data_IF_713323071853
#
_entry.id   IF_713323071853
#
_cell.length_a   1.000
_cell.length_b   1.000
_cell.length_c   1.000
_cell.angle_alpha   90.00
_cell.angle_beta   90.00
_cell.angle_gamma   90.00
#
_symmetry.space_group_name_H-M   'P 1'
#
loop_
_entity.id
_entity.type
_entity.pdbx_description
1 polymer ?
#
# COMPACT_ATOMS: atom_id res chain seq x y z
N UNK A 1 -9.77 -3.17 -21.78
CA UNK A 1 -9.69 -1.71 -21.13
C UNK A 1 -10.41 -2.01 -19.80
N UNK A 2 -11.59 -2.45 -19.25
CA UNK A 2 -12.51 -1.92 -18.24
C UNK A 2 -11.56 -2.95 -17.15
N UNK A 3 -11.28 -4.46 -17.40
CA UNK A 3 -10.32 -4.74 -16.48
C UNK A 3 -9.01 -4.20 -16.24
N UNK A 4 -8.12 -3.71 -17.37
CA UNK A 4 -7.51 -2.88 -17.13
C UNK A 4 -7.29 -2.23 -15.91
N UNK A 5 -8.61 -1.46 -16.44
CA UNK A 5 -8.46 0.08 -15.80
C UNK A 5 -8.56 -0.26 -14.26
N UNK A 6 -9.55 -1.26 -13.84
CA UNK A 6 -9.49 -1.64 -12.40
C UNK A 6 -8.56 -2.22 -12.12
N UNK A 7 -7.70 -3.17 -12.67
CA UNK A 7 -6.43 -3.73 -12.53
C UNK A 7 -5.37 -2.55 -12.00
N UNK A 8 -5.29 -1.67 -13.05
CA UNK A 8 -4.27 -0.67 -12.76
C UNK A 8 -4.50 0.35 -11.50
N UNK A 9 -6.00 0.49 -11.19
CA UNK A 9 -6.38 0.95 -10.22
C UNK A 9 -6.02 0.13 -8.55
N UNK A 10 -6.71 -0.96 -8.59
CA UNK A 10 -6.03 -1.60 -7.66
C UNK A 10 -4.60 -1.81 -7.46
N UNK A 11 -3.53 -1.95 -8.65
CA UNK A 11 -2.22 -1.20 -7.84
C UNK A 11 -1.74 -0.49 -7.80
N UNK A 12 -2.60 0.57 -8.30
CA UNK A 12 -2.36 1.83 -7.41
C UNK A 12 -2.30 2.35 -6.27
N UNK A 13 -3.50 1.39 -5.66
CA UNK A 13 -4.17 1.18 -4.20
C UNK A 13 -2.70 0.83 -3.16
N UNK A 14 -2.12 -0.01 -3.64
CA UNK A 14 -1.32 -1.44 -3.48
C UNK A 14 0.09 -0.44 -3.23
N UNK A 15 0.75 -0.08 -4.22
CA UNK A 15 1.50 0.35 -4.87
C UNK A 15 1.80 1.64 -3.83
N UNK A 16 0.69 2.70 -3.38
CA UNK A 16 0.81 4.39 -3.22
C UNK A 16 0.88 4.75 -4.69
N UNK A 17 1.62 4.50 -5.99
CA UNK A 17 1.57 4.99 -7.60
C UNK A 17 0.61 5.61 -8.02
N UNK A 18 0.69 6.44 -8.55
CA UNK A 18 -0.28 6.98 -9.72
C UNK A 18 0.30 6.65 -10.90
N UNK A 19 1.05 6.10 -11.54
CA UNK A 19 1.94 5.66 -12.72
C UNK A 19 2.12 4.48 -12.66
N UNK A 20 1.22 3.72 -13.48
CA UNK A 20 1.21 1.78 -13.34
C UNK A 20 1.48 1.46 -14.56
N UNK A 21 2.44 0.65 -14.52
CA UNK A 21 2.57 -0.26 -16.16
C UNK A 21 2.08 -1.56 -15.81
N UNK A 22 1.52 -2.30 -16.70
CA UNK A 22 1.03 -3.57 -16.99
C UNK A 22 1.37 -3.90 -18.13
N UNK A 23 1.83 -5.22 -18.47
CA UNK A 23 1.96 -6.08 -19.69
C UNK A 23 0.97 -6.71 -20.15
N UNK A 24 0.59 -6.54 -21.30
CA UNK A 24 -0.40 -7.64 -21.93
C UNK A 24 0.18 -8.42 -23.16
N UNK A 25 -0.40 -9.52 -23.14
CA UNK A 25 0.30 -10.14 -24.28
C UNK A 25 -0.28 -9.88 -25.68
N UNK A 26 0.24 -10.13 -26.56
CA UNK A 26 -0.93 -9.50 -28.12
C UNK A 26 -0.39 -11.46 -29.33
N UNK A 27 -1.17 -11.18 -30.06
CA UNK A 27 -1.29 -11.71 -30.89
C UNK A 27 -0.29 -12.35 -31.67
N UNK A 28 0.67 -11.29 -32.15
CA UNK A 28 1.41 -10.77 -32.83
C UNK A 28 1.32 -11.18 -34.43
N UNK A 29 -0.19 -11.75 -35.02
CA UNK A 29 -0.36 -11.40 -36.29
C UNK A 29 -1.17 -10.71 -36.72
N UNK A 30 -0.81 -9.54 -36.81
CA UNK A 30 -1.44 -8.05 -37.86
C UNK A 30 -1.64 -8.49 -39.24
N UNK A 31 -1.25 -9.36 -39.99
CA UNK A 31 -1.89 -10.55 -41.04
C UNK A 31 -2.59 -11.50 -40.92
N UNK A 32 -3.58 -11.60 -41.50
CA UNK A 32 -4.76 -12.95 -42.01
C UNK A 32 -4.12 -14.29 -42.37
N UNK A 33 -2.74 -13.99 -43.67
CA UNK A 33 -2.38 -14.83 -43.84
C UNK A 33 -1.29 -15.57 -42.96
N UNK A 34 -1.55 -15.19 -41.75
CA UNK A 34 -0.65 -16.26 -40.30
C UNK A 34 -1.26 -16.84 -39.42
N UNK A 35 -3.13 -16.70 -39.43
CA UNK A 35 -3.94 -16.83 -38.37
C UNK A 35 -3.59 -18.17 -38.20
N UNK A 36 -3.26 -19.20 -39.64
CA UNK A 36 -3.05 -20.67 -39.64
C UNK A 36 -1.85 -21.21 -39.35
N UNK A 37 -0.83 -20.58 -38.98
CA UNK A 37 0.34 -20.28 -38.93
C UNK A 37 0.79 -21.44 -37.69
N UNK A 38 1.44 -22.60 -37.34
CA UNK A 38 2.41 -23.13 -35.85
C UNK A 38 3.72 -22.41 -35.90
N UNK A 39 3.88 -21.04 -34.83
CA UNK A 39 5.22 -20.61 -34.44
C UNK A 39 4.92 -19.55 -33.10
N UNK A 40 5.63 -19.55 -32.86
CA UNK A 40 5.99 -18.27 -32.00
C UNK A 40 5.99 -16.40 -32.28
N UNK A 41 4.80 -16.24 -32.72
CA UNK A 41 4.20 -14.71 -33.02
C UNK A 41 3.66 -14.01 -31.62
N UNK A 42 3.57 -14.29 -30.80
CA UNK A 42 3.03 -13.83 -29.20
C UNK A 42 4.08 -12.69 -28.87
N UNK A 43 3.35 -11.28 -28.98
CA UNK A 43 4.06 -10.14 -28.65
C UNK A 43 3.87 -9.77 -27.29
N UNK A 44 4.27 -8.60 -26.87
CA UNK A 44 3.99 -7.75 -25.38
C UNK A 44 4.21 -6.67 -25.15
N UNK A 45 3.00 -5.74 -25.41
CA UNK A 45 2.73 -4.99 -25.27
C UNK A 45 2.55 -4.03 -23.86
N UNK A 46 3.38 -2.98 -22.97
CA UNK A 46 3.27 -2.14 -22.05
C UNK A 46 2.13 -0.88 -22.01
N UNK A 47 1.11 -1.59 -21.11
CA UNK A 47 -0.22 -0.32 -20.63
C UNK A 47 0.49 0.73 -19.70
N UNK A 48 0.80 1.73 -20.07
CA UNK A 48 1.69 2.49 -18.73
C UNK A 48 0.07 3.41 -18.80
N UNK A 49 -0.61 3.74 -17.43
CA UNK A 49 -1.79 3.97 -17.15
C UNK A 49 -1.34 5.04 -15.80
N UNK A 50 -1.61 6.55 -16.10
CA UNK A 50 -1.65 7.21 -14.82
C UNK A 50 -3.04 7.11 -14.29
N UNK A 51 -3.35 7.10 -12.55
CA UNK A 51 -4.28 7.33 -11.93
C UNK A 51 -4.70 8.13 -11.67
N UNK A 52 -5.59 9.28 -11.80
CA UNK A 52 -5.62 10.48 -11.09
C UNK A 52 -7.37 10.05 -10.32
N UNK A 53 -7.10 10.14 -8.69
CA UNK A 53 -7.61 10.17 -7.85
C UNK A 53 -8.82 11.24 -7.63
N UNK A 54 -8.79 11.87 -8.69
CA UNK A 54 -9.83 13.45 -8.71
C UNK A 54 -10.83 12.80 -9.60
N UNK A 55 -10.56 12.17 -10.87
CA UNK A 55 -11.40 11.86 -11.99
C UNK A 55 -12.29 10.69 -11.28
N UNK A 56 -13.53 10.78 -12.34
CA UNK A 56 -14.30 9.65 -12.01
C UNK A 56 -14.11 8.24 -12.94
N UNK A 57 -14.79 7.13 -12.33
CA UNK A 57 -14.49 6.22 -13.15
C UNK A 57 -14.62 5.96 -14.69
N UNK A 58 -15.57 6.90 -14.94
CA UNK A 58 -16.08 6.89 -16.64
C UNK A 58 -14.96 7.62 -17.22
N UNK A 59 -13.80 9.05 -16.55
CA UNK A 59 -12.95 9.90 -17.39
C UNK A 59 -12.03 8.45 -17.53
N UNK A 60 -11.53 8.25 -16.26
CA UNK A 60 -10.46 7.43 -16.38
C UNK A 60 -10.61 6.26 -17.60
N UNK A 61 -11.82 5.60 -17.36
CA UNK A 61 -11.78 4.36 -18.53
C UNK A 61 -11.80 4.91 -19.75
N UNK A 62 -12.43 6.03 -20.01
CA UNK A 62 -11.73 6.56 -21.69
C UNK A 62 -10.73 7.03 -22.06
N UNK A 63 -9.84 7.45 -20.39
CA UNK A 63 -8.41 7.75 -20.84
C UNK A 63 -7.55 6.96 -20.83
N UNK A 64 -7.89 5.71 -20.55
CA UNK A 64 -7.26 4.27 -20.29
C UNK A 64 -7.54 3.69 -21.65
N UNK A 65 -8.90 3.70 -22.34
CA UNK A 65 -9.19 3.07 -23.79
C UNK A 65 -8.49 3.78 -24.87
N UNK A 66 -8.12 5.11 -24.62
CA UNK A 66 -7.20 6.19 -25.64
C UNK A 66 -5.92 5.37 -25.82
N UNK A 67 -5.73 5.61 -24.51
CA UNK A 67 -4.00 5.39 -24.62
C UNK A 67 -3.95 3.56 -24.97
N UNK A 68 -4.94 2.51 -24.09
CA UNK A 68 -4.27 0.86 -24.82
C UNK A 68 -4.56 0.95 -26.29
N UNK A 69 -5.48 1.68 -27.14
CA UNK A 69 -6.22 1.85 -28.55
C UNK A 69 -4.56 1.94 -29.26
N UNK A 70 -3.92 3.32 -28.54
CA UNK A 70 -2.25 3.96 -29.11
C UNK A 70 -1.50 2.77 -28.90
N UNK A 71 -1.31 2.18 -27.75
CA UNK A 71 -0.14 1.51 -27.74
C UNK A 71 -0.49 0.14 -28.61
N UNK A 72 -1.94 -0.32 -29.08
CA UNK A 72 -2.25 -1.81 -30.08
C UNK A 72 -1.86 -1.43 -30.76
N UNK A 73 -1.74 0.01 -31.70
CA UNK A 73 -1.78 0.61 -32.54
C UNK A 73 -0.51 0.06 -33.15
N UNK A 74 0.39 0.03 -32.00
CA UNK A 74 2.08 -0.18 -32.18
C UNK A 74 2.83 -1.73 -31.91
N UNK A 75 1.87 -2.28 -31.63
CA UNK A 75 2.01 -3.77 -31.15
C UNK A 75 3.04 -5.35 -31.78
N UNK A 76 3.35 -4.23 -33.22
CA UNK A 76 4.17 -4.77 -34.21
C UNK A 76 5.72 -4.45 -33.63
N UNK A 77 5.89 -3.91 -32.96
CA UNK A 77 7.17 -3.44 -32.42
C UNK A 77 7.43 -4.38 -31.49
N UNK A 78 8.85 -4.72 -31.37
CA UNK A 78 9.59 -6.26 -30.87
C UNK A 78 9.95 -4.98 -29.37
N UNK A 79 9.22 -6.02 -28.34
CA UNK A 79 9.07 -5.38 -26.63
C UNK A 79 10.55 -5.42 -26.81
N UNK A 80 11.85 -5.54 -27.09
CA UNK A 80 13.32 -5.45 -26.50
C UNK A 80 13.49 -4.60 -27.27
N UNK A 81 12.89 -3.77 -28.52
CA UNK A 81 13.60 -2.78 -28.83
C UNK A 81 12.80 -1.78 -28.06
N UNK A 82 11.59 -1.93 -27.61
CA UNK A 82 11.42 -0.67 -26.86
C UNK A 82 11.43 -0.45 -25.10
N UNK A 83 12.20 -1.84 -25.06
CA UNK A 83 13.39 -1.69 -23.75
C UNK A 83 14.68 -1.39 -23.98
N UNK A 84 15.44 -1.33 -25.17
CA UNK A 84 16.02 -0.83 -25.76
C UNK A 84 15.88 0.91 -25.74
N UNK A 85 15.20 1.42 -26.52
CA UNK A 85 14.52 2.46 -26.71
C UNK A 85 14.63 3.48 -25.08
N UNK A 86 13.74 3.19 -24.43
CA UNK A 86 13.31 3.22 -23.29
C UNK A 86 14.48 3.15 -22.07
N UNK A 87 15.47 2.50 -22.64
CA UNK A 87 16.74 2.36 -21.79
C UNK A 87 16.63 2.29 -19.72
N UNK A 88 15.31 1.85 -19.46
CA UNK A 88 15.51 1.90 -18.07
C UNK A 88 16.79 1.15 -17.13
N UNK A 89 16.83 1.21 -15.77
CA UNK A 89 17.87 0.83 -15.11
C UNK A 89 17.38 -0.54 -15.35
N UNK A 90 18.41 -1.56 -15.27
CA UNK A 90 18.58 -2.60 -15.79
C UNK A 90 18.32 -3.26 -14.21
N UNK A 91 17.74 -4.55 -13.93
CA UNK A 91 17.67 -5.46 -12.66
C UNK A 91 17.66 -6.50 -13.12
N UNK A 92 18.19 -7.55 -12.57
CA UNK A 92 18.28 -9.04 -12.59
C UNK A 92 16.86 -9.72 -11.90
N UNK A 93 16.46 -8.86 -10.78
CA UNK A 93 15.79 -9.48 -9.99
C UNK A 93 13.84 -8.66 -10.96
N UNK A 94 13.32 -7.93 -11.26
CA UNK A 94 12.38 -7.42 -12.15
C UNK A 94 12.54 -7.32 -13.77
N UNK A 95 11.43 -7.71 -14.04
CA UNK A 95 11.07 -7.59 -15.63
C UNK A 95 11.38 -6.15 -15.93
N UNK A 96 12.24 -5.33 -17.41
CA UNK A 96 12.51 -3.98 -17.57
C UNK A 96 11.24 -3.06 -17.25
N UNK A 97 10.29 -3.39 -17.58
CA UNK A 97 8.77 -2.30 -17.83
C UNK A 97 7.87 -2.14 -17.26
N UNK A 98 7.63 -3.30 -16.71
CA UNK A 98 6.16 -3.94 -15.99
C UNK A 98 6.27 -4.93 -14.73
N UNK A 99 6.13 -5.27 -14.29
CA UNK A 99 6.45 -6.57 -13.25
C UNK A 99 4.77 -7.20 -13.10
N UNK A 100 3.64 -6.66 -13.15
CA UNK A 100 2.46 -7.21 -13.55
C UNK A 100 1.97 -7.58 -14.89
N UNK A 101 1.47 -8.81 -15.22
CA UNK A 101 1.46 -9.05 -16.75
C UNK A 101 -1.00 -9.14 -16.99
N UNK A 102 -1.43 -8.65 -17.50
CA UNK A 102 -2.83 -8.95 -17.96
C UNK A 102 -2.94 -9.85 -19.12
N UNK A 103 -3.29 -10.85 -19.24
CA UNK A 103 -3.20 -11.98 -20.14
C UNK A 103 -5.30 -12.08 -20.45
N UNK A 104 -5.48 -11.32 -21.12
CA UNK A 104 -7.13 -11.47 -21.50
C UNK A 104 -7.55 -12.40 -22.60
N UNK A 105 -8.16 -13.54 -22.41
CA UNK A 105 -8.31 -14.96 -23.50
C UNK A 105 -10.01 -14.30 -24.02
N UNK A 106 -10.34 -14.28 -25.13
CA UNK A 106 -11.44 -13.92 -25.77
C UNK A 106 -12.08 -15.17 -26.34
N UNK A 107 -10.82 -16.43 -27.15
CA UNK A 107 -11.55 -17.52 -27.57
C UNK A 107 -12.17 -18.12 -26.57
N UNK A 108 -13.14 -18.68 -27.14
CA UNK A 108 -14.17 -19.68 -26.49
C UNK A 108 -13.22 -20.99 -26.26
N UNK A 109 -13.43 -21.71 -25.17
CA UNK A 109 -12.88 -22.97 -25.39
C UNK A 109 -13.19 -24.19 -26.12
N UNK A 110 -11.91 -24.23 -26.78
CA UNK A 110 -12.20 -25.29 -28.15
C UNK A 110 -12.56 -26.60 -27.51
N UNK A 111 -14.56 -26.97 -27.34
CA UNK A 111 -14.32 -28.15 -26.99
C UNK A 111 -14.47 -29.16 -28.15
N UNK A 112 -13.00 -29.90 -27.46
CA UNK A 112 -12.99 -31.22 -28.91
C UNK A 112 -14.32 -32.26 -28.37
N UNK A 113 -15.27 -32.36 -28.88
CA UNK A 113 -16.17 -33.56 -28.82
C UNK A 113 -15.61 -34.60 -30.14
N UNK A 114 -14.93 -35.60 -29.63
CA UNK A 114 -14.92 -36.98 -30.06
C UNK A 114 -15.98 -37.74 -30.08
N UNK A 115 -16.91 -37.82 -31.17
CA UNK A 115 -18.31 -38.86 -30.98
C UNK A 115 -18.91 -38.62 -29.51
N UNK A 116 -18.95 -39.94 -29.02
CA UNK A 116 -19.53 -39.84 -27.65
C UNK A 116 -18.13 -39.80 -26.41
N UNK A 117 -17.25 -39.31 -26.91
CA UNK A 117 -16.24 -38.86 -25.79
C UNK A 117 -16.02 -37.16 -25.75
N UNK A 118 -16.56 -36.81 -24.19
CA UNK A 118 -16.34 -35.60 -24.04
C UNK A 118 -15.01 -35.21 -23.63
N UNK A 119 -14.21 -33.92 -24.08
CA UNK A 119 -12.70 -34.14 -24.21
C UNK A 119 -12.47 -32.40 -23.49
N UNK A 120 -11.88 -32.40 -22.59
CA UNK A 120 -11.70 -31.41 -21.82
C UNK A 120 -9.91 -31.40 -21.30
N UNK A 121 -9.86 -29.98 -21.76
CA UNK A 121 -8.75 -29.67 -21.80
C UNK A 121 -8.71 -29.07 -20.35
N UNK A 122 -7.60 -30.19 -19.55
CA UNK A 122 -7.10 -29.86 -18.21
C UNK A 122 -5.90 -28.83 -18.47
N UNK A 123 -5.68 -27.85 -17.93
CA UNK A 123 -4.23 -27.33 -17.73
C UNK A 123 -3.52 -27.60 -16.88
N UNK A 124 -2.08 -27.70 -17.07
CA UNK A 124 -1.08 -28.47 -16.53
C UNK A 124 -0.16 -27.36 -15.83
N UNK A 125 -0.23 -27.14 -14.57
CA UNK A 125 0.06 -25.88 -13.87
C UNK A 125 1.41 -25.95 -14.13
N UNK A 126 2.19 -24.87 -14.57
CA UNK A 126 3.23 -24.31 -14.44
C UNK A 126 4.02 -23.56 -13.48
N UNK A 127 4.97 -24.80 -12.90
CA UNK A 127 5.50 -24.43 -11.64
C UNK A 127 6.22 -22.56 -12.14
N UNK A 128 6.40 -22.05 -12.87
CA UNK A 128 7.20 -21.26 -13.28
C UNK A 128 6.43 -19.97 -13.27
N UNK A 129 6.42 -18.93 -12.54
CA UNK A 129 5.58 -17.36 -13.02
C UNK A 129 7.10 -17.14 -13.80
N UNK A 130 6.53 -16.24 -14.59
CA UNK A 130 7.25 -15.32 -15.47
C UNK A 130 7.77 -13.66 -15.00
N UNK A 131 6.64 -13.78 -14.76
CA UNK A 131 6.53 -12.05 -14.00
C UNK A 131 6.01 -12.48 -12.08
N UNK A 132 6.07 -11.47 -11.33
CA UNK A 132 6.06 -11.02 -10.22
C UNK A 132 4.30 -11.19 -9.56
N UNK A 133 3.66 -10.97 -10.90
CA UNK A 133 2.29 -11.44 -10.60
C UNK A 133 1.71 -11.80 -12.34
N UNK A 134 0.75 -12.35 -12.73
CA UNK A 134 0.39 -12.76 -13.51
C UNK A 134 -0.98 -13.34 -14.16
N UNK A 135 -1.95 -11.98 -13.92
CA UNK A 135 -3.46 -12.03 -14.12
C UNK A 135 -3.91 -12.77 -15.45
N UNK A 136 -4.47 -14.12 -15.51
CA UNK A 136 -5.34 -14.08 -16.34
C UNK A 136 -6.75 -14.73 -16.41
N UNK A 137 -7.42 -13.82 -17.43
CA UNK A 137 -8.84 -14.05 -17.48
C UNK A 137 -9.38 -14.19 -18.72
N UNK A 138 -10.59 -15.21 -18.93
CA UNK A 138 -11.48 -15.61 -19.60
C UNK A 138 -12.64 -15.44 -19.58
N UNK A 139 -13.47 -15.24 -20.61
CA UNK A 139 -15.01 -15.06 -20.99
C UNK A 139 -15.43 -16.53 -20.62
N UNK A 140 -16.48 -16.63 -19.88
CA UNK A 140 -17.32 -17.85 -19.58
C UNK A 140 -18.77 -17.36 -20.73
N UNK A 141 -18.72 -18.58 -21.48
CA UNK A 141 -20.24 -18.49 -22.12
C UNK A 141 -21.22 -19.19 -21.50
N UNK A 142 -22.79 -19.49 -21.25
CA UNK A 142 -23.40 -20.27 -21.25
C UNK A 142 -23.75 -21.32 -22.65
N UNK A 143 -24.56 -22.07 -22.00
CA UNK A 143 -24.73 -23.13 -23.25
C UNK A 143 -25.17 -22.40 -24.47
N UNK A 144 -26.21 -21.65 -24.22
CA UNK A 144 -26.93 -20.67 -25.38
C UNK A 144 -25.91 -19.79 -25.92
N UNK A 145 -24.45 -19.48 -25.39
CA UNK A 145 -24.13 -18.16 -25.66
C UNK A 145 -23.80 -17.08 -25.19
N UNK A 146 -24.60 -16.85 -24.04
CA UNK A 146 -24.74 -15.58 -23.65
C UNK A 146 -23.74 -15.85 -22.72
N UNK A 147 -23.15 -14.22 -21.70
CA UNK A 147 -22.45 -14.03 -21.36
C UNK A 147 -22.62 -14.60 -19.78
N UNK A 148 -21.68 -15.76 -19.36
CA UNK A 148 -21.94 -16.31 -17.81
C UNK A 148 -20.79 -15.47 -17.08
N UNK A 149 -19.98 -14.65 -17.47
CA UNK A 149 -19.19 -13.91 -16.25
C UNK A 149 -17.73 -13.83 -16.54
N UNK A 150 -16.29 -14.09 -15.84
CA UNK A 150 -15.41 -13.91 -16.16
C UNK A 150 -15.01 -15.35 -15.24
N UNK A 151 -13.96 -16.10 -15.56
CA UNK A 151 -13.08 -17.10 -14.63
C UNK A 151 -11.92 -16.59 -15.45
N UNK A 152 -10.75 -17.23 -14.01
CA UNK A 152 -9.21 -16.95 -14.36
C UNK A 152 -8.38 -17.49 -13.16
N UNK A 153 -7.37 -16.77 -13.25
CA UNK A 153 -5.68 -17.14 -11.99
C UNK A 153 -5.11 -15.86 -11.86
N UNK A 154 -4.39 -16.14 -10.84
CA UNK A 154 -3.23 -15.03 -10.67
C UNK A 154 -2.52 -16.05 -10.80
N UNK A 155 -0.95 -15.95 -11.23
CA UNK A 155 0.08 -16.79 -10.63
C UNK A 155 1.13 -16.22 -10.38
N UNK A 156 1.60 -16.19 -9.40
CA UNK A 156 2.42 -15.54 -8.87
C UNK A 156 3.50 -16.53 -8.07
N UNK A 157 5.02 -16.01 -7.69
CA UNK A 157 6.25 -17.11 -7.14
C UNK A 157 5.81 -16.67 -5.50
N UNK A 158 5.85 -17.83 -5.14
CA UNK A 158 5.54 -17.86 -3.50
C UNK A 158 6.42 -17.76 -2.78
N UNK A 159 7.82 -17.36 -3.04
CA UNK A 159 8.96 -17.12 -2.78
C UNK A 159 8.67 -15.08 -2.66
N UNK A 160 8.11 -14.49 -3.37
CA UNK A 160 7.44 -13.26 -3.31
C UNK A 160 6.16 -12.72 -2.66
N UNK A 161 5.51 -13.94 -2.21
CA UNK A 161 3.95 -13.45 -1.93
C UNK A 161 3.25 -14.59 -1.22
N UNK A 162 2.78 -14.21 0.21
CA UNK A 162 2.07 -15.74 0.51
C UNK A 162 0.43 -16.04 -0.42
N UNK A 163 0.10 -16.98 -0.09
CA UNK A 163 -1.47 -17.18 -0.87
C UNK A 163 -2.60 -16.31 -0.16
N UNK A 164 -2.73 -16.15 0.88
CA UNK A 164 -3.70 -15.12 1.81
C UNK A 164 -3.35 -13.61 1.26
N UNK A 165 -2.36 -13.47 0.96
CA UNK A 165 -2.13 -11.97 0.70
C UNK A 165 -2.67 -11.92 -1.08
N UNK A 166 -2.47 -12.74 -1.72
CA UNK A 166 -2.93 -12.62 -3.25
C UNK A 166 -4.42 -13.05 -3.44
N UNK A 167 -5.00 -13.50 -2.11
CA UNK A 167 -6.73 -13.67 -1.95
C UNK A 167 -6.85 -12.39 -2.18
N UNK A 168 -6.58 -12.10 -0.59
CA UNK A 168 -6.71 -10.67 -0.49
C UNK A 168 -6.66 -9.18 -1.90
N UNK A 169 -5.68 -9.21 -2.38
CA UNK A 169 -5.82 -8.48 -3.92
C UNK A 169 -6.79 -9.17 -4.81
N UNK A 170 -7.39 -10.23 -4.93
CA UNK A 170 -8.25 -10.28 -5.72
C UNK A 170 -9.83 -10.13 -4.91
N UNK A 171 -10.13 -10.05 -3.88
CA UNK A 171 -11.04 -9.51 -3.42
C UNK A 171 -10.94 -8.02 -3.57
N UNK A 172 -9.69 -7.47 -3.63
CA UNK A 172 -9.86 -5.82 -3.33
C UNK A 172 -9.99 -5.83 -4.88
N UNK A 173 -9.50 -6.46 -6.28
CA UNK A 173 -9.83 -6.07 -7.65
C UNK A 173 -11.51 -6.67 -7.91
N UNK A 174 -12.18 -7.34 -7.60
CA UNK A 174 -13.46 -8.00 -7.38
C UNK A 174 -14.75 -6.26 -6.47
N UNK A 175 -14.17 -6.26 -5.57
CA UNK A 175 -14.31 -5.19 -4.68
C UNK A 175 -14.70 -3.54 -5.94
N UNK A 176 -13.03 -3.24 -6.66
CA UNK A 176 -13.50 -2.65 -7.11
C UNK A 176 -14.22 -2.59 -8.25
N UNK A 177 -14.25 -3.54 -9.18
CA UNK A 177 -14.58 -3.80 -9.87
C UNK A 177 -16.48 -3.68 -9.96
N UNK A 178 -17.04 -4.47 -8.72
CA UNK A 178 -18.23 -3.88 -8.18
C UNK A 178 -18.31 -2.87 -7.84
N UNK A 179 -17.57 -2.03 -7.21
CA UNK A 179 -18.16 -0.57 -7.02
C UNK A 179 -17.88 0.16 -8.28
N UNK A 180 -17.43 0.37 -8.94
CA UNK A 180 -17.18 0.87 -10.78
C UNK A 180 -17.96 0.92 -11.24
N UNK A 181 -19.00 -0.24 -11.29
CA UNK A 181 -20.05 -0.91 -11.78
C UNK A 181 -21.26 -0.44 -11.61
N UNK A 182 -21.08 -0.35 -9.80
CA UNK A 182 -22.76 0.38 -9.30
C UNK A 182 -22.73 1.84 -9.42
N UNK A 183 -21.35 2.06 -8.92
CA UNK A 183 -21.47 4.11 -9.32
C UNK A 183 -20.29 4.42 -10.20
N UNK A 184 -20.14 4.68 -11.52
CA UNK A 184 -19.14 4.67 -12.62
C UNK A 184 -18.92 5.88 -12.75
N UNK A 185 -19.56 7.12 -11.99
CA UNK A 185 -19.74 8.62 -11.49
C UNK A 185 -18.89 9.01 -10.43
N UNK A 186 -18.44 8.17 -9.08
CA UNK A 186 -17.98 8.25 -8.05
C UNK A 186 -16.32 8.78 -8.49
N UNK A 187 -15.53 9.50 -7.77
CA UNK A 187 -14.33 10.05 -7.88
C UNK A 187 -13.77 8.33 -7.42
N UNK A 188 -12.81 8.51 -8.15
CA UNK A 188 -11.36 7.18 -8.08
C UNK A 188 -10.99 7.43 -6.24
N UNK A 189 -11.03 8.61 -6.11
CA UNK A 189 -10.21 8.71 -4.54
C UNK A 189 -11.11 8.74 -3.23
N UNK A 190 -12.49 8.48 -4.23
CA UNK A 190 -13.79 8.65 -2.84
C UNK A 190 -14.18 7.43 -2.86
N UNK A 191 -13.42 6.32 -3.50
CA UNK A 191 -14.06 4.66 -3.42
C UNK A 191 -13.55 3.85 -2.13
N UNK A 192 -14.14 2.96 -1.38
CA UNK A 192 -14.08 2.29 -0.26
C UNK A 192 -13.25 1.25 -0.68
N UNK A 193 -11.56 1.48 -0.41
CA UNK A 193 -10.95 -0.19 -0.93
C UNK A 193 -10.93 -0.27 0.61
N UNK A 194 -10.76 -0.42 1.17
CA UNK A 194 -10.74 -1.54 2.47
C UNK A 194 -12.01 -2.05 2.39
N UNK A 195 -12.22 -3.22 2.56
CA UNK A 195 -13.70 -4.31 2.40
C UNK A 195 -13.68 -3.86 4.20
N UNK A 196 -14.81 -3.66 4.18
CA UNK A 196 -15.92 -3.78 5.94
C UNK A 196 -14.86 -4.58 6.78
N UNK A 197 -14.36 -6.31 6.44
CA UNK A 197 -13.44 -6.81 6.93
C UNK A 197 -12.35 -6.29 7.74
N UNK A 198 -11.83 -5.97 6.81
CA UNK A 198 -10.47 -4.87 7.09
C UNK A 198 -10.97 -4.14 7.76
N UNK A 199 -11.52 -3.52 7.76
CA UNK A 199 -11.78 -2.06 8.36
C UNK A 199 -12.30 -2.21 10.34
N UNK A 200 -13.05 -3.87 10.09
CA UNK A 200 -13.33 -4.09 11.46
C UNK A 200 -12.04 -4.70 12.13
N UNK A 201 -10.99 -5.28 11.57
CA UNK A 201 -9.50 -5.63 12.17
C UNK A 201 -9.04 -4.43 12.39
N UNK A 202 -8.65 -3.33 11.66
CA UNK A 202 -7.53 -2.54 12.00
C UNK A 202 -8.24 -0.83 12.93
N UNK A 203 -9.75 -1.32 13.25
CA UNK A 203 -10.25 -0.15 13.77
C UNK A 203 -11.31 -1.27 14.95
N UNK A 204 -11.34 -0.49 16.27
CA UNK A 204 -10.62 0.27 16.81
C UNK A 204 -9.31 -0.35 17.28
N UNK A 205 -7.91 0.11 16.64
CA UNK A 205 -6.83 -0.46 17.27
C UNK A 205 -6.28 0.39 18.25
N UNK A 206 -6.52 -0.39 19.54
CA UNK A 206 -6.53 0.06 20.82
C UNK A 206 -5.18 -0.45 21.21
N UNK A 207 -4.48 0.20 22.38
CA UNK A 207 -3.32 0.26 22.74
C UNK A 207 -3.86 -0.74 24.22
N UNK A 208 -2.75 -0.82 24.87
CA UNK A 208 -2.98 -1.50 26.61
C UNK A 208 -3.59 -0.38 27.05
N UNK A 209 -4.70 -0.50 28.18
CA UNK A 209 -5.40 0.45 29.20
C UNK A 209 -4.42 1.27 29.86
N UNK A 210 -4.75 2.27 29.42
CA UNK A 210 -4.49 3.83 29.34
C UNK A 210 -3.67 3.35 31.23
N UNK A 211 -2.75 3.71 31.85
CA UNK A 211 -2.70 3.98 32.93
C UNK A 211 -3.17 5.31 33.49
N UNK A 212 -3.73 5.34 34.99
CA UNK A 212 -4.41 6.35 35.02
C UNK A 212 -3.55 7.81 35.23
N UNK A 213 -4.27 8.55 34.71
CA UNK A 213 -3.23 10.20 34.24
C UNK A 213 -2.81 10.48 35.89
N UNK A 214 -1.48 10.19 36.03
CA UNK A 214 -0.48 11.58 37.17
C UNK A 214 -0.19 12.59 37.09
N UNK A 215 0.37 13.74 37.21
CA UNK A 215 1.03 14.07 37.36
C UNK A 215 2.47 14.45 37.24
N UNK A 216 3.49 14.90 37.27
CA UNK A 216 5.23 14.63 37.27
C UNK A 216 5.05 14.32 39.06
N UNK A 217 4.74 15.94 39.53
CA UNK A 217 4.86 15.83 41.11
C UNK A 217 4.54 14.73 41.84
N UNK A 218 3.01 14.02 41.42
CA UNK A 218 2.68 12.97 42.26
C UNK A 218 3.42 11.81 41.76
N UNK A 219 4.06 11.67 40.85
CA UNK A 219 4.76 10.65 40.12
C UNK A 219 6.39 10.45 41.60
N UNK A 220 6.90 11.79 41.47
CA UNK A 220 7.74 12.00 42.86
C UNK A 220 7.15 12.26 43.93
N UNK A 221 6.71 11.03 44.56
CA UNK A 221 6.20 11.18 46.34
C UNK A 221 7.45 10.75 47.52
N UNK A 222 7.54 11.58 48.17
CA UNK A 222 8.25 11.44 49.75
C UNK A 222 8.63 10.38 49.98
N UNK A 223 8.29 8.69 49.72
CA UNK A 223 8.35 7.69 50.37
C UNK A 223 9.03 7.16 49.04
N UNK A 224 9.64 7.95 48.11
CA UNK A 224 10.67 6.82 46.97
C UNK A 224 11.98 7.47 48.08
N UNK A 225 12.71 6.12 47.96
CA UNK A 225 13.98 5.73 48.29
C UNK A 225 14.85 5.91 47.61
N UNK A 226 16.51 6.25 48.21
CA UNK A 226 17.47 6.10 46.98
C UNK A 226 17.95 6.70 46.17
N UNK A 227 18.68 6.66 45.09
CA UNK A 227 19.29 8.00 44.42
C UNK A 227 18.51 8.21 43.31
N UNK A 228 18.09 9.07 43.08
CA UNK A 228 16.81 9.79 41.71
C UNK A 228 18.00 10.01 40.79
N UNK A 229 18.81 10.45 40.60
CA UNK A 229 19.70 10.91 39.52
C UNK A 229 21.27 11.29 39.98
N UNK A 230 22.31 10.77 39.03
CA UNK A 230 23.36 11.10 38.77
C UNK A 230 24.27 11.78 37.69
N UNK A 231 24.77 12.48 37.63
CA UNK A 231 26.11 13.36 37.10
C UNK A 231 27.20 13.35 37.55
N UNK A 232 28.36 12.29 36.65
CA UNK A 232 29.26 12.28 36.83
C UNK A 232 29.54 11.43 38.40
N UNK A 233 30.31 11.66 39.16
CA UNK A 233 30.42 11.55 40.61
C UNK A 233 29.41 11.86 41.53
N UNK A 234 28.49 13.06 41.09
CA UNK A 234 27.65 13.61 42.26
C UNK A 234 26.18 12.46 41.79
N UNK A 235 25.31 12.34 43.20
CA UNK A 235 24.20 11.65 43.42
C UNK A 235 22.98 12.88 43.99
N UNK A 236 21.98 12.68 43.77
CA UNK A 236 20.58 13.04 43.97
C UNK A 236 19.80 12.44 44.57
N UNK A 237 19.33 12.23 45.33
CA UNK A 237 18.50 11.09 46.18
C UNK A 237 17.51 11.49 46.37
N UNK A 238 16.05 11.03 45.97
CA UNK A 238 14.51 11.23 45.68
C UNK A 238 14.64 12.16 46.92
N UNK A 239 14.82 12.51 48.02
CA UNK A 239 14.21 13.06 48.67
C UNK A 239 15.06 14.62 49.36
N UNK A 240 16.36 14.84 48.31
CA UNK A 240 16.70 15.88 48.07
C UNK A 240 15.95 16.74 46.58
N UNK A 241 16.31 15.27 45.55
CA UNK A 241 15.29 16.15 44.37
C UNK A 241 13.59 16.47 44.85
N UNK A 242 12.91 16.09 45.46
CA UNK A 242 11.39 16.35 46.29
C UNK A 242 11.88 17.76 46.77
N UNK A 243 12.63 18.23 48.03
CA UNK A 243 13.06 19.05 48.59
C UNK A 243 13.42 20.38 47.43
N UNK A 244 14.59 20.02 46.97
CA UNK A 244 15.60 21.24 45.78
C UNK A 244 13.88 21.66 44.93
N UNK A 245 13.48 20.83 44.20
CA UNK A 245 12.14 21.02 43.69
C UNK A 245 10.82 21.56 43.99
N UNK A 246 11.00 21.24 45.49
CA UNK A 246 10.00 22.17 46.23
C UNK A 246 10.22 23.48 46.30
N UNK A 247 11.12 23.94 46.51
CA UNK A 247 11.96 24.87 47.39
C UNK A 247 12.03 25.82 45.83
N UNK A 248 12.55 25.39 44.83
CA UNK A 248 12.01 26.13 43.73
C UNK A 248 11.04 26.47 42.85
N UNK A 249 10.35 25.39 43.22
CA UNK A 249 8.80 25.81 42.44
C UNK A 249 7.78 26.51 43.15
N UNK A 250 8.41 26.96 44.97
CA UNK A 250 7.81 27.80 45.55
C UNK A 250 7.87 29.25 45.29
N UNK A 251 9.22 29.49 44.69
CA UNK A 251 9.83 30.72 44.29
C UNK A 251 9.63 30.99 42.94
N UNK A 252 9.34 30.30 41.76
CA UNK A 252 8.40 30.24 40.72
C UNK A 252 7.31 30.77 41.11
N UNK A 253 6.32 30.43 41.88
CA UNK A 253 4.76 30.60 42.59
C UNK A 253 5.17 32.44 42.93
N UNK A 254 5.85 32.55 43.49
CA UNK A 254 6.04 33.83 44.37
C UNK A 254 6.59 34.48 43.02
N UNK A 255 7.01 34.57 41.93
CA UNK A 255 7.56 35.09 40.79
C UNK A 255 5.96 35.41 39.85
N UNK A 256 4.99 34.51 40.20
CA UNK A 256 3.92 34.92 39.30
C UNK A 256 3.31 33.65 38.28
N UNK A 257 4.53 32.47 38.44
CA UNK A 257 4.51 31.33 37.46
C UNK A 257 3.42 30.02 38.25
N UNK A 258 2.57 30.07 37.16
CA UNK A 258 1.67 28.97 37.39
C UNK A 258 0.98 28.19 36.27
N UNK A 259 0.05 27.41 36.67
CA UNK A 259 -0.94 26.41 35.20
C UNK A 259 -0.82 27.39 34.45
N UNK A 260 -0.60 26.76 32.85
CA UNK A 260 -0.34 26.89 31.78
C UNK A 260 0.19 28.45 31.22
N UNK A 261 1.80 28.72 32.07
CA UNK A 261 2.68 29.50 32.11
C UNK A 261 4.33 28.10 31.27
N UNK A 262 4.80 29.07 30.57
CA UNK A 262 5.99 28.15 30.12
C UNK A 262 7.51 28.62 30.74
N UNK A 263 8.38 27.87 30.79
CA UNK A 263 9.22 28.60 31.96
C UNK A 263 10.71 27.92 30.89
N UNK A 264 11.25 28.65 30.36
CA UNK A 264 12.48 28.42 30.02
C UNK A 264 14.01 27.78 30.51
N UNK A 265 14.54 26.49 30.23
CA UNK A 265 15.42 25.86 31.25
C UNK A 265 16.75 26.29 29.92
N UNK A 266 17.46 26.64 30.54
CA UNK A 266 19.11 27.28 29.34
C UNK A 266 20.30 26.67 30.78
N UNK A 267 20.17 25.80 31.18
CA UNK A 267 21.34 25.28 31.93
C UNK A 267 21.73 24.06 31.28
N UNK A 268 23.05 23.75 31.22
CA UNK A 268 23.93 22.57 30.87
C UNK A 268 23.26 21.14 31.54
N UNK A 269 23.58 20.35 30.89
CA UNK A 269 23.31 18.70 31.43
C UNK A 269 23.78 18.43 33.15
N UNK A 270 22.89 18.68 33.38
CA UNK A 270 23.74 19.04 35.62
C UNK A 270 22.21 18.15 36.30
N UNK A 271 22.71 17.80 37.50
CA UNK A 271 22.07 17.83 38.56
C UNK A 271 20.75 19.09 38.60
N UNK A 272 21.35 19.93 38.28
CA UNK A 272 20.17 21.21 38.55
C UNK A 272 19.54 21.51 37.31
N UNK A 273 19.94 20.80 35.98
CA UNK A 273 18.98 20.87 34.82
C UNK A 273 17.70 19.97 35.25
N UNK A 274 18.21 18.92 36.10
CA UNK A 274 17.11 17.82 36.01
C UNK A 274 16.00 18.54 37.19
N UNK A 275 16.63 19.14 38.51
CA UNK A 275 15.64 19.28 39.77
C UNK A 275 14.95 21.00 38.99
N UNK A 276 15.34 22.06 38.12
CA UNK A 276 15.18 23.14 37.48
C UNK A 276 13.25 21.85 36.49
N UNK A 277 13.37 20.84 35.85
CA UNK A 277 12.35 20.28 35.56
C UNK A 277 10.90 20.44 36.48
N UNK A 278 12.24 19.27 37.30
CA UNK A 278 10.86 19.13 38.52
C UNK A 278 10.08 20.56 38.87
N UNK A 279 10.92 21.59 39.52
CA UNK A 279 10.56 22.37 40.01
C UNK A 279 9.72 23.38 39.27
N UNK A 280 9.53 23.54 37.66
CA UNK A 280 8.48 24.05 37.10
C UNK A 280 7.60 23.16 37.03
N UNK A 281 7.22 21.84 36.57
CA UNK A 281 6.10 20.99 36.74
C UNK A 281 5.38 21.05 37.81
N UNK A 282 5.86 20.95 39.41
CA UNK A 282 5.31 21.12 40.54
C UNK A 282 4.99 22.75 40.44
N UNK A 283 5.20 23.87 39.98
CA UNK A 283 4.45 25.22 39.40
C UNK A 283 3.11 25.27 38.96
N UNK A 284 3.15 23.79 38.49
CA UNK A 284 2.13 23.83 37.28
C UNK A 284 2.41 24.00 35.58
N UNK A 285 3.57 24.88 35.80
CA UNK A 285 4.03 25.24 34.66
C UNK A 285 4.35 24.22 33.53
N UNK A 286 4.64 24.17 32.26
CA UNK A 286 5.49 23.56 31.33
C UNK A 286 7.05 24.21 31.20
N UNK A 287 7.83 23.12 31.06
CA UNK A 287 9.37 23.69 31.11
C UNK A 287 9.50 23.58 29.31
N UNK A 288 10.78 24.44 28.83
CA UNK A 288 10.86 24.58 27.64
C UNK A 288 12.58 24.37 27.65
N UNK A 289 13.29 23.25 27.34
CA UNK A 289 14.53 23.24 27.46
C UNK A 289 15.13 24.01 26.26
N UNK A 290 16.05 25.21 26.12
CA UNK A 290 16.90 25.75 25.24
C UNK A 290 18.50 24.72 25.06
N UNK A 291 18.85 24.91 23.98
CA UNK A 291 20.16 24.34 23.82
C UNK A 291 21.26 25.70 24.92
N UNK A 292 22.23 25.14 25.01
CA UNK A 292 22.86 25.93 25.71
C UNK A 292 24.56 25.98 25.38
#
# INVERSE_FOLDING_TARGET
MVVHSALALTLAVLSGSEDIAVGTPTSGRPDPALDDLVGMFAGTVVLRTRVDQRQTFTEFLAAVRDTDLEAFAHADLPFDQVVDAVAPVRSATHHPLFQVMLAYQNFGGTELRLDEVAVRRRSIESAVSRYDLELSLSEMRADDGAAAGLTGDLVYPAELFDSSTVVRWSELLHHILSTVVADPSRALGDLEWVTPAEAAALVPSRGPKALAAQTLPELLTADRTGIAARCGNEELAYRELDARSNWWARRLIAVGVGPGDRVAIMIPRSLDSVIAVWAIARSGAAFVPLDV
#
